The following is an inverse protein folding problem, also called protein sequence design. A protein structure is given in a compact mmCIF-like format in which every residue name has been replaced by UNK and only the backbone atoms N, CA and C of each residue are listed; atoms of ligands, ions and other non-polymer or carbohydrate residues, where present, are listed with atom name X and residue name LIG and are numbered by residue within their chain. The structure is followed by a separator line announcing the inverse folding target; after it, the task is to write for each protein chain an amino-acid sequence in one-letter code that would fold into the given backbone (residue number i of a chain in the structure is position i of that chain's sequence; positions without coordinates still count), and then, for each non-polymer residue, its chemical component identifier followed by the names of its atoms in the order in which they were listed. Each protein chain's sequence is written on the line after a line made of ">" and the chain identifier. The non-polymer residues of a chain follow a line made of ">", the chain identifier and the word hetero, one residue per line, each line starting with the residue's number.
data_IF_081553483089
#
_entry.id   IF_081553483089
#
_cell.length_a   1.000
_cell.length_b   1.000
_cell.length_c   1.000
_cell.angle_alpha   90.00
_cell.angle_beta   90.00
_cell.angle_gamma   90.00
#
_symmetry.space_group_name_H-M   'P 1'
#
loop_
_entity.id
_entity.type
_entity.pdbx_description
1 polymer ?
#
# COMPACT_ATOMS: atom_id res chain seq x y z
N UNK A 1 -15.83 4.18 -8.54
CA UNK A 1 -16.57 4.35 -7.46
C UNK A 1 -15.00 4.18 -6.37
N UNK A 2 -15.35 5.22 -5.27
CA UNK A 2 -13.98 5.01 -3.99
C UNK A 2 -14.50 5.54 -2.74
N UNK A 3 -13.84 5.08 -1.72
CA UNK A 3 -14.04 5.08 -0.48
C UNK A 3 -13.60 6.29 -0.08
N UNK A 4 -12.37 6.67 -1.37
CA UNK A 4 -11.32 8.40 -0.74
C UNK A 4 -10.36 8.11 -1.89
N UNK A 5 -9.91 9.12 -2.51
CA UNK A 5 -8.43 9.62 -3.00
C UNK A 5 -7.85 10.60 -2.43
N UNK A 6 -8.23 11.59 -1.31
CA UNK A 6 -7.39 12.56 -0.93
C UNK A 6 -6.65 12.17 0.13
N UNK A 7 -6.80 11.01 0.67
CA UNK A 7 -5.53 10.29 2.13
C UNK A 7 -4.36 10.34 1.84
N UNK A 8 -3.71 9.95 2.47
CA UNK A 8 -2.53 9.12 2.59
C UNK A 8 -2.77 7.65 2.87
N UNK A 9 -3.98 7.10 2.93
CA UNK A 9 -3.87 5.63 3.01
C UNK A 9 -3.39 4.76 1.78
N UNK A 10 -3.10 3.69 1.85
CA UNK A 10 -2.82 2.37 0.73
C UNK A 10 -4.05 2.46 0.10
N UNK A 11 -5.33 2.43 -0.19
CA UNK A 11 -6.53 2.22 -0.57
C UNK A 11 -6.44 3.43 -1.60
N UNK A 12 -6.21 4.53 -0.72
CA UNK A 12 -6.54 5.54 -1.29
C UNK A 12 -5.47 5.80 -2.49
N UNK A 13 -4.20 6.07 -2.05
CA UNK A 13 -2.89 5.85 -3.32
C UNK A 13 -3.03 4.66 -4.25
N UNK A 14 -3.55 3.33 -4.16
CA UNK A 14 -3.98 2.40 -4.84
C UNK A 14 -5.08 2.95 -5.94
N UNK A 15 -6.04 3.65 -5.37
CA UNK A 15 -7.37 4.13 -6.17
C UNK A 15 -6.76 5.25 -7.52
N UNK A 16 -6.06 6.41 -6.81
CA UNK A 16 -5.50 7.32 -7.64
C UNK A 16 -4.52 6.94 -8.72
N UNK A 17 -3.68 5.83 -8.89
CA UNK A 17 -2.83 5.25 -9.41
C UNK A 17 -3.43 4.47 -10.90
N UNK A 18 -4.82 3.70 -10.05
CA UNK A 18 -5.42 2.75 -11.17
C UNK A 18 -6.96 3.91 -11.82
N UNK A 19 -7.26 5.46 -11.39
CA UNK A 19 -7.55 6.21 -11.80
C UNK A 19 -7.27 6.96 -13.07
N UNK A 20 -5.95 6.81 -12.69
CA UNK A 20 -4.75 7.60 -13.66
C UNK A 20 -4.57 6.79 -15.14
N UNK A 21 -4.40 5.25 -14.65
CA UNK A 21 -4.16 4.14 -15.49
C UNK A 21 -5.63 4.09 -16.33
N UNK A 22 -7.07 3.90 -15.88
CA UNK A 22 -8.29 3.84 -16.59
C UNK A 22 -8.44 4.88 -17.29
N UNK A 23 -8.33 6.53 -17.36
CA UNK A 23 -7.44 7.77 -17.85
C UNK A 23 -6.70 7.88 -19.20
N UNK A 24 -5.68 7.28 -19.07
CA UNK A 24 -4.91 7.29 -20.05
C UNK A 24 -5.00 5.99 -20.79
N UNK A 25 -6.00 4.84 -20.12
CA UNK A 25 -6.29 3.90 -21.19
C UNK A 25 -7.48 4.11 -21.94
N UNK A 26 -8.55 4.79 -20.89
CA UNK A 26 -9.75 4.44 -21.92
C UNK A 26 -10.09 5.88 -22.45
N UNK A 27 -9.02 7.16 -22.45
CA UNK A 27 -9.51 8.32 -22.19
C UNK A 27 -10.37 9.05 -21.32
N UNK A 28 -9.63 9.95 -20.40
CA UNK A 28 -10.07 11.10 -19.43
C UNK A 28 -11.86 11.27 -19.50
N UNK A 29 -12.18 11.66 -20.77
CA UNK A 29 -13.67 12.02 -20.75
C UNK A 29 -14.54 10.64 -21.02
N UNK A 30 -14.33 9.29 -20.61
CA UNK A 30 -14.51 8.14 -20.80
C UNK A 30 -14.68 7.72 -19.31
N UNK A 31 -13.81 8.55 -18.53
CA UNK A 31 -13.92 7.98 -16.68
C UNK A 31 -14.69 8.58 -15.68
N UNK A 32 -15.47 8.41 -15.43
CA UNK A 32 -16.60 9.19 -14.30
C UNK A 32 -15.99 8.95 -12.94
N UNK A 33 -15.29 9.27 -12.11
CA UNK A 33 -14.53 9.70 -10.96
C UNK A 33 -15.85 9.97 -9.56
N UNK A 34 -16.17 9.03 -9.15
CA UNK A 34 -16.95 9.37 -7.74
C UNK A 34 -16.50 9.17 -5.91
N UNK A 35 -16.00 9.74 -5.55
CA UNK A 35 -16.08 9.82 -4.23
C UNK A 35 -16.66 10.03 -3.10
N UNK A 36 -16.62 9.20 -1.98
CA UNK A 36 -17.22 8.89 -0.63
C UNK A 36 -16.74 10.13 0.25
N UNK A 37 -15.25 10.40 0.38
CA UNK A 37 -14.94 11.15 0.78
C UNK A 37 -14.31 12.52 0.26
N UNK A 38 -14.57 13.65 0.70
CA UNK A 38 -13.67 14.64 -0.28
C UNK A 38 -12.39 15.13 0.33
N UNK A 39 -12.02 15.91 -0.42
CA UNK A 39 -10.58 16.75 0.38
C UNK A 39 -10.52 16.98 2.04
N UNK A 40 -9.31 16.36 2.72
CA UNK A 40 -9.39 16.41 4.24
C UNK A 40 -9.00 18.27 4.28
N UNK A 41 -9.61 19.05 5.28
CA UNK A 41 -9.16 20.44 5.69
C UNK A 41 -8.14 20.34 6.20
N UNK A 42 -7.35 19.37 6.98
CA UNK A 42 -5.81 19.54 7.47
C UNK A 42 -5.00 19.32 6.05
N UNK A 43 -5.36 19.72 4.87
CA UNK A 43 -3.94 20.14 4.26
C UNK A 43 -3.36 18.54 3.48
N UNK A 44 -3.79 17.48 3.73
CA UNK A 44 -3.31 16.00 2.61
C UNK A 44 -3.99 16.68 1.22
N UNK A 45 -4.17 17.48 0.97
CA UNK A 45 -4.26 17.68 0.12
C UNK A 45 -3.75 16.85 -1.28
N UNK A 46 -4.32 16.02 -1.91
CA UNK A 46 -4.24 15.65 -3.40
C UNK A 46 -5.12 16.57 -4.34
N UNK A 47 -4.60 17.54 -4.73
CA UNK A 47 -5.72 17.89 -6.28
C UNK A 47 -5.94 16.69 -7.18
N UNK A 48 -6.51 15.68 -6.54
CA UNK A 48 -6.64 14.93 -7.49
C UNK A 48 -8.10 15.21 -7.98
N UNK A 49 -8.35 14.82 -9.01
CA UNK A 49 -9.56 15.29 -9.56
C UNK A 49 -10.56 14.22 -9.86
N UNK A 50 -11.21 14.75 -9.29
CA UNK A 50 -12.82 13.82 -9.33
C UNK A 50 -13.80 14.87 -9.69
N UNK A 51 -15.05 13.81 -10.30
CA UNK A 51 -15.91 14.50 -11.27
C UNK A 51 -17.18 14.83 -9.72
N UNK A 52 -17.42 13.87 -8.82
CA UNK A 52 -18.14 14.27 -7.66
C UNK A 52 -17.73 13.64 -6.31
N UNK A 53 -17.73 14.58 -5.13
CA UNK A 53 -17.53 13.44 -3.91
C UNK A 53 -18.59 13.86 -2.87
N UNK A 54 -19.04 12.73 -1.91
CA UNK A 54 -20.06 13.56 -0.83
C UNK A 54 -19.97 14.46 0.39
N UNK A 55 -18.25 13.86 0.44
CA UNK A 55 -17.81 14.95 1.73
C UNK A 55 -17.77 14.31 2.80
N UNK A 56 -17.74 13.11 2.78
CA UNK A 56 -18.09 12.40 4.49
C UNK A 56 -18.62 11.11 4.76
N UNK A 57 -18.19 10.34 5.07
CA UNK A 57 -18.44 8.70 5.68
C UNK A 57 -20.14 8.53 6.27
N UNK A 58 -20.63 9.53 6.51
CA UNK A 58 -22.00 9.94 7.27
C UNK A 58 -23.17 9.41 6.38
N UNK A 59 -24.24 9.14 6.97
CA UNK A 59 -25.63 8.43 6.09
C UNK A 59 -25.68 9.10 5.12
N UNK A 60 -26.17 10.43 5.55
CA UNK A 60 -26.23 11.46 4.15
C UNK A 60 -25.48 11.03 3.14
N UNK A 61 -24.09 11.26 3.67
CA UNK A 61 -23.20 11.21 2.98
C UNK A 61 -23.08 9.77 1.33
N UNK A 62 -23.18 8.60 2.52
CA UNK A 62 -23.63 7.60 1.15
C UNK A 62 -24.98 7.54 0.64
N UNK A 63 -26.10 8.14 0.96
CA UNK A 63 -27.03 8.04 0.60
C UNK A 63 -26.83 8.82 -1.02
N UNK A 64 -26.56 10.50 -0.39
CA UNK A 64 -25.75 11.02 -1.90
C UNK A 64 -24.98 10.66 -2.81
N UNK A 65 -23.94 9.63 -2.88
CA UNK A 65 -23.48 8.57 -2.95
C UNK A 65 -24.33 8.12 -4.17
N UNK A 66 -25.41 7.65 -4.01
CA UNK A 66 -25.91 5.99 -4.11
C UNK A 66 -26.76 6.99 -5.38
N UNK A 67 -27.24 8.17 -4.81
CA UNK A 67 -28.42 8.53 -5.85
C UNK A 67 -27.39 9.23 -6.99
N UNK A 68 -26.16 9.89 -6.74
CA UNK A 68 -25.39 10.08 -7.71
C UNK A 68 -25.09 9.15 -8.53
N UNK A 69 -24.58 8.14 -7.95
CA UNK A 69 -23.84 6.66 -9.30
C UNK A 69 -25.19 6.44 -10.08
N UNK A 70 -26.39 6.66 -9.24
CA UNK A 70 -27.57 6.17 -9.85
C UNK A 70 -28.03 6.91 -10.97
N UNK A 71 -27.85 8.13 -10.93
CA UNK A 71 -27.94 9.31 -11.86
C UNK A 71 -27.57 9.54 -13.11
N UNK A 72 -25.79 9.07 -12.76
CA UNK A 72 -24.92 8.96 -14.21
C UNK A 72 -24.84 7.46 -14.85
N UNK A 73 -25.38 6.71 -13.93
CA UNK A 73 -25.32 5.67 -14.71
C UNK A 73 -26.47 5.38 -15.89
N UNK A 74 -27.49 6.02 -15.14
CA UNK A 74 -29.15 6.31 -16.22
C UNK A 74 -28.73 6.54 -17.40
N UNK A 75 -27.87 8.25 -17.14
CA UNK A 75 -27.94 9.06 -17.74
C UNK A 75 -27.00 8.96 -18.76
N UNK A 76 -25.62 8.12 -18.57
CA UNK A 76 -24.43 8.24 -19.59
C UNK A 76 -24.48 6.12 -19.70
N UNK A 77 -24.73 5.58 -19.25
CA UNK A 77 -25.17 3.91 -19.45
C UNK A 77 -23.23 3.17 -19.62
N UNK A 78 -22.79 3.29 -18.52
CA UNK A 78 -21.55 3.13 -18.68
C UNK A 78 -21.39 1.48 -18.85
N UNK A 79 -20.42 1.13 -19.51
CA UNK A 79 -20.19 -0.51 -20.19
C UNK A 79 -19.84 -1.06 -18.85
N UNK A 80 -19.30 -0.32 -17.53
CA UNK A 80 -18.42 -0.61 -16.45
C UNK A 80 -18.94 0.35 -14.99
N UNK A 81 -19.18 -0.71 -14.41
CA UNK A 81 -19.46 0.23 -12.94
C UNK A 81 -17.91 -0.10 -12.08
N UNK A 82 -17.44 0.31 -11.74
CA UNK A 82 -16.03 -0.28 -11.22
C UNK A 82 -15.86 0.38 -9.59
N UNK A 83 -16.17 -0.42 -8.67
CA UNK A 83 -15.64 0.50 -7.04
C UNK A 83 -14.49 -0.40 -6.64
N UNK A 84 -13.67 0.73 -5.73
CA UNK A 84 -12.28 0.37 -5.51
C UNK A 84 -12.87 -0.08 -3.97
N UNK A 85 -13.67 -0.57 -3.56
CA UNK A 85 -14.13 -1.61 -2.03
C UNK A 85 -15.18 -2.06 -1.71
N UNK A 86 -15.06 -3.15 -1.23
CA UNK A 86 -16.04 -3.81 -1.19
C UNK A 86 -17.80 -3.65 -0.66
N UNK A 87 -17.32 -2.56 0.11
CA UNK A 87 -18.22 -1.74 0.76
C UNK A 87 -19.53 -1.88 0.03
N UNK A 88 -18.94 -1.30 -1.19
CA UNK A 88 -19.98 -0.94 -2.35
C UNK A 88 -20.91 -1.65 -2.79
N UNK A 89 -20.45 -2.97 -2.85
CA UNK A 89 -20.66 -3.89 -4.17
C UNK A 89 -22.12 -4.09 -4.42
N UNK A 90 -23.11 -4.14 -3.07
CA UNK A 90 -24.51 -4.00 -3.24
C UNK A 90 -24.69 -2.94 -4.07
N UNK A 91 -24.61 -2.00 -3.82
CA UNK A 91 -25.33 -0.39 -4.58
C UNK A 91 -24.46 -0.86 -6.20
N UNK A 92 -23.05 -0.74 -5.94
CA UNK A 92 -22.83 -1.52 -8.18
C UNK A 92 -23.56 -2.48 -8.60
N UNK A 93 -23.78 -3.36 -7.58
CA UNK A 93 -24.39 -4.71 -8.15
C UNK A 93 -26.13 -3.96 -8.45
N UNK A 94 -26.53 -3.75 -8.17
CA UNK A 94 -28.01 -3.13 -7.94
C UNK A 94 -27.98 -2.14 -9.61
N UNK A 95 -27.31 -1.31 -9.29
CA UNK A 95 -26.74 0.11 -10.33
C UNK A 95 -26.55 -0.15 -11.85
N UNK A 96 -25.19 -1.61 -11.65
CA UNK A 96 -25.26 -1.93 -12.96
C UNK A 96 -26.11 -3.07 -13.65
N UNK A 97 -26.91 -3.75 -13.01
CA UNK A 97 -28.57 -4.67 -13.30
C UNK A 97 -29.42 -3.70 -13.72
N UNK A 98 -29.16 -2.30 -13.57
CA UNK A 98 -30.14 -1.64 -13.98
C UNK A 98 -30.30 -1.26 -15.15
N UNK A 99 -28.50 -0.95 -15.48
CA UNK A 99 -28.34 -0.44 -17.09
C UNK A 99 -27.40 -1.00 -18.22
N UNK A 100 -27.09 -2.47 -17.69
CA UNK A 100 -26.52 -3.99 -18.60
C UNK A 100 -25.18 -3.76 -17.84
N UNK A 101 -24.24 -2.97 -17.53
CA UNK A 101 -23.28 -2.62 -16.95
C UNK A 101 -22.54 -4.01 -16.48
N UNK A 102 -20.98 -3.86 -16.67
CA UNK A 102 -20.31 -5.00 -15.91
C UNK A 102 -19.77 -4.77 -14.89
N UNK A 103 -19.47 -5.06 -13.71
CA UNK A 103 -19.46 -4.89 -12.62
C UNK A 103 -18.24 -5.54 -11.69
N UNK A 104 -17.22 -4.59 -11.71
CA UNK A 104 -16.13 -4.58 -11.01
C UNK A 104 -15.59 -4.21 -9.33
N UNK A 105 -14.98 -4.63 -8.78
CA UNK A 105 -14.65 -4.43 -7.38
C UNK A 105 -13.06 -4.77 -7.14
N UNK A 106 -12.38 -4.07 -6.41
CA UNK A 106 -10.81 -4.35 -6.01
C UNK A 106 -11.02 -4.84 -4.10
N UNK A 107 -9.85 -5.69 -4.20
CA UNK A 107 -9.94 -6.16 -2.49
C UNK A 107 -8.24 -5.98 -2.71
N UNK A 108 -8.47 -5.39 -0.94
CA UNK A 108 -7.08 -5.56 -0.56
C UNK A 108 -6.18 -6.13 0.48
N UNK A 109 -6.85 -6.76 1.01
CA UNK A 109 -6.74 -7.25 2.34
C UNK A 109 -7.84 -7.83 3.35
N UNK A 110 -7.33 -7.01 4.53
CA UNK A 110 -8.16 -6.81 5.82
C UNK A 110 -9.79 -6.92 5.37
N UNK A 111 -10.05 -5.95 4.60
CA UNK A 111 -12.01 -5.90 4.18
C UNK A 111 -12.17 -7.11 3.70
N UNK A 112 -10.85 -8.15 2.80
CA UNK A 112 -11.11 -9.45 2.08
C UNK A 112 -11.16 -10.30 3.20
N UNK A 113 -11.14 -10.59 3.89
CA UNK A 113 -10.61 -11.71 5.35
C UNK A 113 -11.34 -11.60 6.40
N UNK A 114 -11.76 -10.45 6.42
CA UNK A 114 -12.97 -10.09 7.58
C UNK A 114 -14.51 -10.11 6.97
N UNK A 115 -15.15 -10.77 7.99
CA UNK A 115 -16.49 -10.78 7.83
C UNK A 115 -17.40 -9.99 7.49
N UNK A 116 -17.72 -10.17 5.98
CA UNK A 116 -18.77 -9.10 5.42
C UNK A 116 -20.06 -9.07 5.97
N UNK A 117 -20.62 -8.18 6.11
CA UNK A 117 -22.25 -7.70 6.22
C UNK A 117 -22.72 -8.50 4.89
N UNK A 118 -23.99 -8.71 5.37
CA UNK A 118 -24.62 -9.42 4.08
C UNK A 118 -25.01 -8.39 3.28
N UNK A 119 -25.29 -7.47 3.28
CA UNK A 119 -25.30 -6.34 1.98
C UNK A 119 -23.83 -6.89 1.12
N UNK A 120 -22.66 -6.60 1.39
CA UNK A 120 -21.48 -6.46 0.88
C UNK A 120 -21.25 -8.15 0.23
N UNK A 121 -21.53 -9.24 1.29
CA UNK A 121 -21.47 -10.72 0.51
C UNK A 121 -22.39 -10.87 -0.72
N UNK A 122 -23.79 -10.30 -0.63
CA UNK A 122 -24.21 -10.20 -1.73
C UNK A 122 -24.07 -9.88 -2.62
N UNK A 123 -23.48 -8.48 -2.49
CA UNK A 123 -22.76 -7.68 -3.69
C UNK A 123 -21.49 -8.63 -4.47
N UNK A 124 -20.53 -8.91 -3.41
CA UNK A 124 -19.57 -9.24 -4.04
C UNK A 124 -19.95 -10.83 -4.70
N UNK A 125 -20.53 -11.56 -4.64
CA UNK A 125 -21.23 -12.65 -5.08
C UNK A 125 -22.01 -12.59 -6.42
N UNK A 126 -21.80 -11.39 -6.71
CA UNK A 126 -23.01 -10.82 -8.02
C UNK A 126 -21.63 -9.90 -8.74
N UNK A 127 -20.71 -9.77 -8.31
CA UNK A 127 -19.74 -9.24 -9.24
C UNK A 127 -19.35 -9.95 -10.70
N UNK A 128 -19.01 -9.16 -11.47
CA UNK A 128 -18.77 -9.61 -12.71
C UNK A 128 -17.22 -10.45 -12.98
N UNK A 129 -16.45 -9.31 -12.08
CA UNK A 129 -14.99 -9.08 -11.87
C UNK A 129 -14.54 -9.02 -10.55
N UNK A 130 -13.77 -9.57 -10.23
CA UNK A 130 -13.21 -9.07 -8.65
C UNK A 130 -11.18 -8.89 -9.23
N UNK A 131 -10.87 -7.66 -9.00
CA UNK A 131 -9.18 -7.44 -8.84
C UNK A 131 -8.85 -7.28 -7.43
N UNK A 132 -7.49 -8.18 -7.26
CA UNK A 132 -6.61 -7.96 -5.88
C UNK A 132 -5.75 -7.51 -6.06
N UNK A 133 -5.19 -6.85 -4.99
CA UNK A 133 -4.00 -5.91 -4.96
C UNK A 133 -2.36 -7.29 -4.76
N UNK A 134 -2.84 -8.32 -4.52
CA UNK A 134 -2.08 -9.92 -3.91
C UNK A 134 -2.29 -10.96 -4.22
N UNK A 135 -1.53 -11.81 -5.03
CA UNK A 135 -2.10 -13.27 -5.40
C UNK A 135 -2.57 -13.87 -3.69
N UNK A 136 -2.03 -13.43 -2.86
CA UNK A 136 -1.98 -13.99 -0.93
C UNK A 136 -3.48 -13.47 -0.93
N UNK A 137 -4.12 -12.43 -0.72
CA UNK A 137 -5.60 -11.78 -0.73
C UNK A 137 -6.31 -12.61 -2.10
N UNK A 138 -6.39 -12.76 -2.87
CA UNK A 138 -7.08 -13.92 -4.09
C UNK A 138 -7.06 -15.14 -3.33
N UNK A 139 -6.09 -16.30 -3.50
CA UNK A 139 -5.76 -17.10 -2.72
C UNK A 139 -6.62 -17.21 -1.60
N UNK A 140 -6.62 -16.32 -0.50
CA UNK A 140 -7.55 -16.82 0.79
C UNK A 140 -8.74 -16.07 0.39
N UNK A 141 -9.40 -15.47 -0.63
CA UNK A 141 -10.83 -15.02 -1.04
C UNK A 141 -11.18 -16.58 -1.67
N UNK A 142 -10.81 -17.30 -2.70
CA UNK A 142 -10.85 -18.82 -3.20
C UNK A 142 -11.08 -19.48 -2.21
N UNK A 143 -9.93 -19.81 -1.40
CA UNK A 143 -10.22 -21.05 -0.58
C UNK A 143 -11.03 -20.69 0.77
N UNK A 144 -11.58 -19.50 1.14
CA UNK A 144 -12.64 -19.16 1.84
C UNK A 144 -14.06 -19.15 0.86
N UNK A 145 -13.76 -19.79 -0.13
CA UNK A 145 -15.42 -20.19 -1.29
C UNK A 145 -15.95 -18.35 -1.34
N UNK A 146 -15.55 -17.40 -1.33
CA UNK A 146 -15.76 -16.18 -1.56
C UNK A 146 -15.90 -15.81 -3.35
N UNK A 147 -15.10 -16.80 -4.05
CA UNK A 147 -15.11 -16.63 -5.36
C UNK A 147 -14.79 -18.17 -6.01
N UNK A 148 -14.69 -18.14 -7.23
CA UNK A 148 -14.22 -19.29 -7.83
C UNK A 148 -12.92 -19.49 -7.94
N UNK A 149 -12.29 -20.61 -7.79
CA UNK A 149 -10.40 -20.77 -8.59
C UNK A 149 -9.89 -20.27 -9.60
N UNK A 150 -9.32 -19.64 -9.30
CA UNK A 150 -8.91 -18.47 -11.28
C UNK A 150 -9.76 -17.56 -11.10
N UNK A 151 -10.50 -17.04 -10.81
CA UNK A 151 -11.58 -16.06 -11.19
C UNK A 151 -11.28 -14.63 -10.94
N UNK A 152 -10.24 -14.65 -9.62
CA UNK A 152 -9.63 -13.09 -9.10
C UNK A 152 -8.24 -12.29 -9.90
N UNK A 153 -8.17 -11.25 -10.73
CA UNK A 153 -7.33 -10.92 -11.07
C UNK A 153 -6.35 -10.12 -10.08
N UNK A 154 -5.65 -10.40 -10.48
CA UNK A 154 -3.83 -9.82 -9.03
C UNK A 154 -3.51 -8.73 -10.41
N UNK A 155 -3.75 -7.26 -9.77
CA UNK A 155 -2.81 -6.25 -10.27
C UNK A 155 -2.46 -5.98 -8.93
N UNK A 156 -0.75 -6.03 -8.55
CA UNK A 156 0.15 -5.33 -8.01
C UNK A 156 -0.19 -3.73 -7.67
N UNK A 157 -0.09 -3.28 -6.72
CA UNK A 157 0.04 -1.83 -6.45
C UNK A 157 1.23 -1.38 -6.80
N UNK A 158 1.70 -0.20 -6.99
CA UNK A 158 2.75 0.43 -7.88
C UNK A 158 3.60 1.57 -7.08
N UNK A 159 4.05 1.86 -7.62
CA UNK A 159 5.06 2.83 -7.00
C UNK A 159 6.11 4.07 -8.04
N UNK A 160 5.54 4.79 -7.83
CA UNK A 160 6.37 6.24 -8.83
C UNK A 160 7.82 5.92 -8.81
N UNK A 161 8.12 5.60 -9.60
CA UNK A 161 10.18 5.16 -9.46
C UNK A 161 10.47 6.43 -10.04
N UNK A 162 9.89 7.56 -10.35
CA UNK A 162 10.70 8.95 -10.82
C UNK A 162 10.85 9.07 -9.18
N UNK A 163 9.59 9.31 -8.35
CA UNK A 163 10.03 10.27 -7.17
C UNK A 163 10.26 9.29 -6.42
N UNK A 164 10.23 8.05 -6.31
CA UNK A 164 11.21 6.97 -5.58
C UNK A 164 12.28 6.67 -5.86
N UNK A 165 13.70 7.12 -5.91
CA UNK A 165 14.38 6.55 -6.40
C UNK A 165 15.95 6.97 -5.67
N UNK A 166 16.74 5.72 -6.12
CA UNK A 166 18.19 6.40 -5.46
C UNK A 166 18.87 7.89 -5.76
N UNK A 167 18.88 8.57 -4.39
CA UNK A 167 19.93 9.75 -4.72
C UNK A 167 20.04 9.58 -2.95
N UNK A 168 20.82 10.76 -2.80
CA UNK A 168 21.36 11.25 -1.34
C UNK A 168 20.11 12.01 -0.78
N UNK A 169 19.66 11.83 0.26
CA UNK A 169 18.52 12.61 0.91
C UNK A 169 19.06 13.85 1.27
N UNK A 170 18.12 14.54 1.03
CA UNK A 170 17.89 16.14 1.48
C UNK A 170 18.15 16.25 3.23
N UNK A 171 19.51 17.27 3.42
CA UNK A 171 20.03 17.65 4.83
C UNK A 171 18.69 17.82 5.32
N UNK A 172 17.65 19.17 4.75
CA UNK A 172 16.45 19.40 5.21
C UNK A 172 15.52 18.97 6.03
N UNK A 173 15.39 17.59 4.78
CA UNK A 173 14.58 16.96 5.62
C UNK A 173 15.20 15.64 6.97
N UNK A 174 16.51 15.09 6.66
CA UNK A 174 16.45 14.23 8.08
C UNK A 174 16.66 15.51 9.37
N UNK A 175 16.93 17.25 9.15
CA UNK A 175 17.16 17.82 10.39
C UNK A 175 15.31 18.05 10.99
N UNK A 176 14.46 17.86 9.68
CA UNK A 176 13.06 18.03 10.15
C UNK A 176 12.94 17.41 11.08
N UNK A 177 12.84 15.86 10.40
CA UNK A 177 12.17 14.74 10.78
C UNK A 177 13.73 14.13 12.17
N UNK A 178 14.68 14.63 12.83
CA UNK A 178 15.87 14.22 13.32
C UNK A 178 16.34 12.93 13.17
N UNK A 179 16.47 12.46 11.46
CA UNK A 179 16.74 10.93 11.08
C UNK A 179 18.19 11.66 11.14
N UNK A 180 19.45 10.44 11.91
CA UNK A 180 21.01 10.32 11.51
C UNK A 180 21.22 10.42 10.58
N UNK A 181 22.50 11.45 10.19
CA UNK A 181 23.20 11.50 8.45
C UNK A 181 23.41 9.67 8.29
N UNK A 182 22.42 9.20 7.12
CA UNK A 182 23.11 7.74 6.65
C UNK A 182 24.83 7.59 6.52
N UNK A 183 25.78 9.01 6.42
CA UNK A 183 26.96 8.99 6.57
C UNK A 183 27.86 8.34 7.49
N UNK A 184 27.07 8.35 8.86
CA UNK A 184 27.70 8.51 10.10
C UNK A 184 27.49 7.32 10.92
N UNK A 185 26.65 6.66 10.59
CA UNK A 185 26.02 5.11 10.71
C UNK A 185 25.25 4.53 10.34
N UNK A 186 24.75 3.39 10.48
CA UNK A 186 23.51 2.68 9.85
C UNK A 186 22.04 2.82 10.43
N UNK A 187 21.29 3.24 9.23
CA UNK A 187 19.73 3.41 9.84
C UNK A 187 19.21 2.41 9.22
N UNK A 188 18.18 1.63 9.87
CA UNK A 188 16.83 0.94 10.34
C UNK A 188 15.92 1.81 9.87
N UNK A 189 15.13 1.38 9.05
CA UNK A 189 13.79 2.46 8.60
C UNK A 189 12.74 1.47 9.13
N UNK A 190 11.66 1.66 9.95
CA UNK A 190 10.08 1.43 9.49
C UNK A 190 9.20 2.23 9.13
N UNK A 191 8.44 2.34 8.56
CA UNK A 191 7.40 3.27 8.54
C UNK A 191 5.90 2.87 7.82
N UNK A 192 4.99 3.45 8.96
CA UNK A 192 3.30 3.35 9.17
C UNK A 192 2.92 3.59 10.06
N UNK A 193 1.56 3.51 10.47
CA UNK A 193 0.49 4.04 11.68
C UNK A 193 1.68 3.36 12.44
N UNK A 194 1.69 3.87 13.65
CA UNK A 194 2.57 3.34 14.91
C UNK A 194 0.89 3.62 16.09
N UNK A 195 0.02 2.50 16.06
CA UNK A 195 -1.32 2.90 16.67
C UNK A 195 -1.74 1.49 16.78
N UNK A 196 -2.24 1.20 17.70
CA UNK A 196 -3.24 -0.34 18.45
C UNK A 196 -4.07 -0.90 17.36
N UNK A 197 -4.69 -0.39 16.49
CA UNK A 197 -5.38 -0.79 15.17
C UNK A 197 -4.03 -0.95 14.04
N UNK A 198 -3.06 -0.51 14.28
CA UNK A 198 -2.36 -1.20 13.54
C UNK A 198 -0.74 -1.82 14.18
N UNK A 199 -1.10 -2.69 14.72
CA UNK A 199 -0.07 -3.12 15.72
C UNK A 199 0.64 -4.60 15.22
N UNK A 200 -0.37 -4.84 14.43
CA UNK A 200 0.47 -6.07 13.37
C UNK A 200 1.18 -6.09 12.24
N UNK A 201 2.08 -3.99 12.46
CA UNK A 201 2.86 -4.00 11.69
C UNK A 201 4.44 -4.21 12.77
N UNK A 202 3.96 -4.50 14.25
CA UNK A 202 5.43 -5.26 14.83
C UNK A 202 6.62 -3.93 14.92
N UNK A 203 6.13 -2.95 15.53
CA UNK A 203 7.16 -1.74 15.64
C UNK A 203 7.51 -2.16 17.17
N UNK A 204 7.05 -3.13 18.01
CA UNK A 204 7.20 -3.27 19.38
C UNK A 204 8.40 -4.25 19.06
N UNK A 205 8.27 -5.31 18.46
CA UNK A 205 9.31 -6.39 18.21
C UNK A 205 10.21 -6.43 17.52
N UNK A 206 10.50 -4.92 16.52
CA UNK A 206 11.58 -4.16 15.82
C UNK A 206 12.00 -3.58 17.08
N UNK A 207 11.73 -2.86 18.01
CA UNK A 207 12.63 -2.74 19.25
C UNK A 207 13.22 -3.62 20.11
N UNK A 208 12.27 -4.74 20.16
CA UNK A 208 13.30 -5.99 21.13
C UNK A 208 14.55 -6.71 20.12
N UNK A 209 14.15 -6.72 18.66
CA UNK A 209 15.00 -7.04 18.04
C UNK A 209 16.46 -5.99 17.71
N UNK A 210 15.94 -4.84 17.54
CA UNK A 210 16.97 -3.89 17.43
C UNK A 210 17.96 -3.87 18.86
N UNK A 211 17.28 -4.01 20.32
CA UNK A 211 17.83 -4.52 21.24
C UNK A 211 18.76 -5.00 21.53
N UNK A 212 18.61 -6.33 20.52
CA UNK A 212 19.91 -8.06 20.53
C UNK A 212 20.86 -7.25 19.43
N UNK A 213 20.52 -6.53 18.46
CA UNK A 213 22.28 -6.39 18.08
C UNK A 213 22.63 -4.55 18.18
N UNK A 214 22.02 -3.99 18.92
CA UNK A 214 22.78 -2.51 19.35
C UNK A 214 23.65 -2.88 19.81
N UNK A 215 24.03 -3.26 20.79
CA UNK A 215 25.39 -3.46 21.39
C UNK A 215 26.50 -4.36 20.29
N UNK A 216 26.21 -4.86 19.94
CA UNK A 216 27.03 -5.41 18.78
C UNK A 216 27.25 -4.52 17.48
N UNK A 217 26.44 -3.62 16.87
CA UNK A 217 26.89 -2.93 15.86
C UNK A 217 26.13 -1.54 16.75
N UNK A 218 27.46 -0.69 17.20
CA UNK A 218 26.98 0.23 18.02
C UNK A 218 26.55 1.67 17.22
N UNK A 219 27.07 1.85 15.85
CA UNK A 219 26.87 2.96 14.89
C UNK A 219 25.08 2.65 13.91
N UNK A 220 24.39 1.86 14.74
CA UNK A 220 23.33 1.17 13.93
C UNK A 220 22.12 2.16 14.53
N UNK A 221 21.31 2.52 14.14
CA UNK A 221 20.07 3.56 14.35
C UNK A 221 19.01 2.90 14.22
N UNK A 222 17.44 2.83 14.84
CA UNK A 222 16.24 2.81 14.47
C UNK A 222 15.37 4.22 14.18
N UNK A 223 14.85 4.16 13.27
CA UNK A 223 13.61 4.94 12.64
C UNK A 223 12.72 4.49 12.45
N UNK A 224 11.58 5.07 13.73
CA UNK A 224 10.42 4.21 13.38
C UNK A 224 9.54 5.56 12.95
N UNK A 225 9.11 5.56 11.75
CA UNK A 225 8.70 6.68 10.96
C UNK A 225 6.97 6.90 11.02
N UNK A 226 6.49 7.83 11.49
CA UNK A 226 4.93 7.59 11.60
C UNK A 226 4.01 8.36 12.58
N UNK A 227 3.32 8.51 12.59
CA UNK A 227 1.93 8.70 14.11
C UNK A 227 1.30 7.45 14.65
N UNK A 228 0.73 7.65 15.60
CA UNK A 228 -0.09 7.41 16.57
C UNK A 228 -0.26 7.10 17.66
N UNK A 229 -1.20 6.44 18.29
CA UNK A 229 -1.44 6.66 19.89
C UNK A 229 -0.38 5.48 20.63
N UNK A 230 0.54 4.79 20.16
CA UNK A 230 1.33 3.63 20.53
C UNK A 230 2.56 4.69 20.59
N UNK A 231 3.13 5.59 19.67
CA UNK A 231 4.39 6.06 20.06
C UNK A 231 4.95 6.53 21.36
N UNK A 232 4.11 6.80 22.58
CA UNK A 232 5.00 7.27 23.79
C UNK A 232 4.92 6.35 24.47
N UNK A 233 3.97 4.94 24.36
CA UNK A 233 4.62 3.66 24.67
C UNK A 233 5.70 2.73 24.14
N UNK A 234 5.89 3.36 22.95
CA UNK A 234 7.27 2.43 22.36
C UNK A 234 8.29 3.56 22.65
N UNK A 235 8.38 4.74 22.77
CA UNK A 235 9.17 5.20 23.29
C UNK A 235 9.52 5.07 24.50
N UNK A 236 8.12 4.58 25.80
CA UNK A 236 8.96 4.24 27.31
C UNK A 236 9.89 2.92 27.25
N UNK A 237 8.99 2.21 26.33
CA UNK A 237 9.86 0.75 26.17
C UNK A 237 11.39 0.56 25.36
N UNK A 238 11.63 2.01 24.49
CA UNK A 238 12.83 1.71 23.90
C UNK A 238 13.45 2.28 24.86
N UNK A 239 13.53 3.17 25.99
CA UNK A 239 13.94 3.90 26.91
C UNK A 239 14.46 2.59 28.11
N UNK A 240 13.28 1.78 28.37
CA UNK A 240 13.48 0.65 29.25
C UNK A 240 14.43 -0.07 29.17
N UNK A 241 14.94 -0.35 27.39
CA UNK A 241 15.87 -1.32 26.84
C UNK A 241 17.25 -0.80 26.50
N UNK A 242 17.10 0.58 27.51
CA UNK A 242 18.91 1.36 27.14
C UNK A 242 18.51 1.87 25.86
N UNK A 243 18.16 1.79 24.89
CA UNK A 243 18.01 2.41 23.64
C UNK A 243 17.97 3.73 23.50
N UNK A 244 18.02 4.89 24.45
CA UNK A 244 17.45 6.00 24.52
C UNK A 244 18.96 7.05 23.57
N UNK A 245 18.70 7.58 22.61
CA UNK A 245 19.33 8.18 21.49
C UNK A 245 19.76 7.65 20.44
N UNK A 246 19.36 6.14 20.41
CA UNK A 246 19.15 4.74 19.02
C UNK A 246 18.15 4.89 18.96
N UNK A 247 16.95 5.46 19.17
CA UNK A 247 16.12 5.22 18.62
C UNK A 247 15.10 6.38 18.37
N UNK A 248 14.81 6.41 17.03
CA UNK A 248 13.94 8.26 16.81
C UNK A 248 12.72 7.86 16.40
N UNK A 249 11.91 8.69 16.98
CA UNK A 249 10.48 8.66 16.28
C UNK A 249 10.09 9.56 15.43
N UNK A 250 9.75 9.91 14.02
CA UNK A 250 9.64 11.02 13.56
C UNK A 250 8.56 11.80 13.35
N UNK A 251 7.27 11.01 14.03
CA UNK A 251 6.27 12.01 14.11
C UNK A 251 5.70 11.61 12.05
N UNK A 252 4.52 12.17 11.84
CA UNK A 252 3.78 12.08 10.22
C UNK A 252 4.79 12.85 9.33
N UNK A 253 5.69 11.83 8.23
CA UNK A 253 6.02 12.38 7.50
C UNK A 253 5.35 13.44 6.45
N UNK A 254 5.78 14.17 6.20
CA UNK A 254 4.85 14.87 4.67
C UNK A 254 5.37 14.07 3.75
N UNK A 255 4.49 14.28 2.63
CA UNK A 255 4.29 13.74 1.09
C UNK A 255 5.57 13.92 0.44
N UNK A 256 6.31 14.59 0.20
CA UNK A 256 6.95 15.50 -0.67
C UNK A 256 8.57 15.16 0.43
N UNK A 257 8.53 14.89 1.81
CA UNK A 257 9.87 14.41 2.18
C UNK A 257 10.11 12.78 2.29
N UNK A 258 8.62 11.96 1.82
CA UNK A 258 8.80 10.73 1.90
C UNK A 258 10.24 9.94 1.09
N UNK A 259 10.32 10.53 0.31
CA UNK A 259 11.54 9.68 -0.60
C UNK A 259 12.52 9.95 -0.02
N UNK A 260 12.81 11.06 0.76
CA UNK A 260 14.55 11.44 1.24
C UNK A 260 14.41 10.16 2.72
N UNK A 261 13.14 10.26 3.49
CA UNK A 261 13.20 9.64 4.57
C UNK A 261 13.45 8.15 4.45
N UNK A 262 12.85 7.46 2.58
CA UNK A 262 13.57 6.09 2.31
C UNK A 262 14.85 6.29 2.24
N UNK A 263 15.96 7.23 1.57
CA UNK A 263 16.95 7.15 1.23
C UNK A 263 17.78 7.08 2.08
N UNK A 264 17.27 7.73 3.89
CA UNK A 264 17.83 7.94 4.75
C UNK A 264 18.55 6.71 5.13
N UNK A 265 17.55 5.27 4.94
CA UNK A 265 17.87 4.08 5.03
C UNK A 265 18.80 2.75 4.32
N UNK A 266 19.66 2.29 5.65
CA UNK A 266 20.65 1.21 4.71
C UNK A 266 19.58 0.09 5.16
N UNK A 267 18.39 0.01 5.83
CA UNK A 267 17.77 -1.66 5.76
C UNK A 267 16.40 -1.36 6.28
N UNK A 268 15.36 -1.06 5.16
CA UNK A 268 13.98 -1.53 5.43
C UNK A 268 13.42 -2.60 6.20
N UNK A 269 12.56 -2.53 7.31
CA UNK A 269 12.30 -3.21 8.00
C UNK A 269 10.66 -3.26 8.79
N UNK A 270 9.78 -3.81 7.70
CA UNK A 270 8.51 -3.82 8.15
C UNK A 270 7.51 -5.88 8.13
N UNK A 271 8.20 -6.71 8.88
CA UNK A 271 8.07 -7.74 9.87
C UNK A 271 6.73 -7.51 10.21
N UNK A 272 5.33 -7.25 9.44
CA UNK A 272 4.36 -7.64 9.77
C UNK A 272 3.48 -8.99 9.84
N UNK A 273 2.95 -9.09 11.34
CA UNK A 273 2.05 -10.38 11.51
C UNK A 273 0.52 -9.98 10.78
N UNK A 274 0.01 -11.20 10.62
CA UNK A 274 -1.42 -11.40 10.98
C UNK A 274 -2.15 -11.75 11.73
N UNK A 275 -2.78 -11.02 12.48
CA UNK A 275 -3.93 -11.71 13.61
C UNK A 275 -4.65 -12.05 12.82
N UNK A 276 -5.92 -12.73 13.88
CA UNK A 276 -7.62 -12.90 13.05
C UNK A 276 -8.29 -11.16 12.19
N UNK A 277 -7.78 -10.52 12.32
CA UNK A 277 -8.38 -9.55 11.69
C UNK A 277 -7.59 -8.32 11.40
N UNK A 278 -6.41 -8.65 11.35
CA UNK A 278 -4.99 -7.26 10.93
C UNK A 278 -4.03 -8.04 9.75
N UNK A 279 -3.87 -7.30 9.42
CA UNK A 279 -2.38 -7.84 7.95
C UNK A 279 -2.57 -6.70 6.98
N UNK A 280 -1.56 -7.18 6.28
CA UNK A 280 -1.28 -6.04 4.82
C UNK A 280 -1.89 -7.07 3.60
N UNK A 281 -2.28 -6.07 2.21
CA UNK A 281 -2.45 -7.09 1.38
C UNK A 281 -1.07 -6.52 0.60
N UNK A 282 -0.50 -6.00 0.00
CA UNK A 282 1.13 -5.22 -0.57
C UNK A 282 1.12 -4.24 0.24
N UNK A 283 1.67 -3.95 1.18
CA UNK A 283 1.85 -2.44 1.75
C UNK A 283 2.93 -1.69 0.95
N UNK A 284 2.70 -0.65 0.70
CA UNK A 284 3.61 0.04 -0.79
C UNK A 284 5.20 0.70 0.34
N UNK A 285 4.91 0.63 1.73
CA UNK A 285 6.04 0.83 2.12
C UNK A 285 7.39 0.26 1.88
N UNK A 286 7.68 -0.79 2.01
CA UNK A 286 8.58 -2.07 1.37
C UNK A 286 8.70 -1.62 -0.20
N UNK A 287 7.88 -0.89 -0.86
CA UNK A 287 7.86 -1.14 -2.62
C UNK A 287 8.61 0.08 -2.86
N UNK A 288 8.06 0.93 -1.84
CA UNK A 288 8.68 2.70 -2.25
C UNK A 288 10.33 2.65 -1.47
N UNK A 289 10.41 1.96 -0.35
CA UNK A 289 11.65 1.48 0.10
C UNK A 289 12.58 0.59 -0.88
N UNK A 290 12.25 -0.12 -1.54
CA UNK A 290 13.01 -0.86 -2.42
C UNK A 290 13.20 0.25 -3.56
N UNK A 291 12.38 0.68 -4.48
CA UNK A 291 12.31 2.24 -5.16
C UNK A 291 13.55 3.12 -5.04
N UNK A 292 14.00 3.21 -4.10
CA UNK A 292 14.75 4.20 -3.47
C UNK A 292 16.20 2.86 -3.17
N UNK A 293 16.26 2.12 -3.91
CA UNK A 293 17.40 0.78 -3.64
C UNK A 293 17.75 0.31 -2.21
N UNK A 294 17.05 0.44 -1.68
CA UNK A 294 16.91 0.22 0.00
C UNK A 294 16.78 -1.48 0.32
N UNK A 295 17.14 -2.35 1.17
CA UNK A 295 16.97 -4.00 1.08
C UNK A 295 15.94 -4.12 1.81
N UNK A 296 14.55 -4.48 1.86
CA UNK A 296 13.83 -4.63 2.52
C UNK A 296 13.15 -6.40 3.37
N UNK A 297 13.01 -6.31 4.63
CA UNK A 297 12.24 -6.92 5.25
C UNK A 297 11.51 -7.28 5.66
N UNK A 298 10.37 -8.00 5.36
CA UNK A 298 8.84 -8.45 5.13
C UNK A 298 8.73 -9.63 6.10
N UNK A 299 7.32 -9.46 6.55
CA UNK A 299 6.92 -10.55 7.11
C UNK A 299 6.40 -11.92 5.97
N UNK A 300 6.40 -12.99 6.71
CA UNK A 300 5.82 -14.44 5.63
C UNK A 300 4.13 -14.42 5.82
N UNK A 301 3.70 -13.89 6.56
CA UNK A 301 2.00 -14.22 7.03
C UNK A 301 0.93 -13.57 6.52
N UNK A 302 1.33 -12.63 5.24
CA UNK A 302 0.59 -11.83 4.45
C UNK A 302 0.87 -11.40 3.29
N UNK A 303 0.42 -10.34 2.27
CA UNK A 303 1.00 -10.16 0.95
C UNK A 303 2.28 -9.26 1.06
N UNK A 304 2.84 -9.42 2.13
CA UNK A 304 4.19 -8.45 1.68
C UNK A 304 5.32 -9.23 1.20
N UNK A 305 5.18 -10.41 1.82
CA UNK A 305 6.23 -11.53 0.92
C UNK A 305 6.18 -11.11 -1.08
N UNK A 306 5.25 -11.02 -0.85
CA UNK A 306 5.09 -10.58 -2.61
C UNK A 306 6.11 -9.59 -3.81
N UNK A 307 6.23 -8.67 -2.44
CA UNK A 307 7.67 -7.43 -2.97
C UNK A 307 8.76 -8.28 -3.06
N UNK A 308 8.77 -9.58 -2.02
CA UNK A 308 10.73 -10.29 -2.19
C UNK A 308 10.87 -11.43 -2.62
N UNK A 309 12.09 -11.83 -3.45
CA UNK A 309 12.48 -12.84 -4.04
C UNK A 309 13.44 -12.96 -2.81
N UNK A 310 13.07 -14.12 -1.89
CA UNK A 310 14.29 -14.40 -0.78
C UNK A 310 15.99 -14.70 -1.08
N UNK A 311 16.44 -13.03 -0.45
CA UNK A 311 18.12 -13.47 -0.43
C UNK A 311 18.36 -12.80 -1.50
N UNK A 312 17.82 -11.85 -2.50
CA UNK A 312 18.46 -11.29 -3.82
C UNK A 312 17.68 -9.60 -3.67
N UNK A 313 16.26 -9.84 -3.33
CA UNK A 313 16.35 -8.16 -3.02
C UNK A 313 15.66 -7.90 -1.50
N UNK A 314 15.50 -8.75 -0.76
CA UNK A 314 15.40 -8.56 0.52
C UNK A 314 15.33 -10.33 1.17
N UNK A 315 14.77 -9.92 2.75
CA UNK A 315 14.11 -11.55 3.39
C UNK A 315 12.77 -11.33 3.88
N UNK A 316 12.40 -12.50 3.98
CA UNK A 316 11.13 -12.92 4.12
C UNK A 316 11.11 -13.49 5.75
N UNK A 317 10.86 -13.14 6.62
CA UNK A 317 10.88 -13.44 7.99
C UNK A 317 9.89 -13.79 8.70
N UNK A 318 9.85 -14.69 9.73
CA UNK A 318 8.90 -15.12 10.50
C UNK A 318 8.09 -13.88 11.50
N UNK A 319 7.40 -13.20 11.84
CA UNK A 319 7.23 -11.93 13.01
C UNK A 319 7.38 -12.48 14.40
N UNK A 320 7.70 -13.34 14.52
CA UNK A 320 7.68 -13.68 16.03
C UNK A 320 9.10 -14.12 16.28
N UNK A 321 10.01 -14.98 14.81
CA UNK A 321 11.15 -14.89 15.13
C UNK A 321 12.26 -14.40 15.57
N UNK A 322 12.33 -13.45 16.04
CA UNK A 322 12.77 -12.29 16.54
C UNK A 322 14.73 -12.35 16.60
N UNK A 323 15.32 -14.02 16.68
CA UNK A 323 16.77 -14.58 16.60
C UNK A 323 16.99 -14.27 15.00
N UNK A 324 15.91 -14.90 14.01
CA UNK A 324 16.34 -14.63 12.76
C UNK A 324 16.09 -13.43 12.30
N UNK A 325 15.16 -12.40 12.86
CA UNK A 325 14.94 -10.83 12.24
C UNK A 325 16.63 -10.92 12.87
N UNK A 326 17.33 -10.55 14.09
CA UNK A 326 17.92 -9.77 14.57
C UNK A 326 19.40 -10.67 13.57
N UNK A 327 19.76 -11.41 13.52
CA UNK A 327 20.87 -12.24 12.86
C UNK A 327 20.66 -11.81 11.05
N UNK A 328 19.73 -11.93 10.67
CA UNK A 328 19.59 -11.11 9.07
C UNK A 328 19.85 -9.89 9.27
N UNK A 329 19.24 -9.04 10.17
CA UNK A 329 19.98 -7.41 10.69
C UNK A 329 21.16 -7.05 10.39
N UNK A 330 21.74 -8.03 11.40
CA UNK A 330 23.44 -8.27 11.95
C UNK A 330 24.43 -8.63 10.89
N UNK A 331 23.78 -9.43 9.98
CA UNK A 331 24.64 -9.86 8.48
C UNK A 331 24.69 -8.45 7.74
N UNK A 332 23.15 -8.24 7.36
CA UNK A 332 23.06 -6.81 6.65
C UNK A 332 24.05 -5.77 6.92
N UNK A 333 23.86 -5.49 8.14
CA UNK A 333 24.57 -4.02 9.27
C UNK A 333 26.07 -3.95 8.98
N UNK A 334 26.70 -5.39 9.08
CA UNK A 334 28.15 -5.21 8.71
C UNK A 334 28.68 -5.55 7.59
N UNK A 335 27.31 -6.08 6.42
CA UNK A 335 28.31 -5.93 4.86
C UNK A 335 27.51 -4.92 4.32
N UNK A 336 28.12 -3.92 3.75
CA UNK A 336 27.97 -2.84 3.06
C UNK A 336 27.99 -3.40 1.36
N UNK A 337 28.25 -4.27 1.10
CA UNK A 337 28.19 -4.68 -0.68
C UNK A 337 27.24 -5.88 -0.69
N UNK A 338 26.87 -6.40 0.60
CA UNK A 338 25.84 -7.22 0.55
C UNK A 338 24.07 -6.05 0.54
N UNK A 339 24.59 -5.27 1.35
CA UNK A 339 23.40 -4.26 1.17
C UNK A 339 23.30 -3.58 0.09
N UNK A 340 24.17 -2.94 -0.60
CA UNK A 340 24.18 -2.18 -2.01
C UNK A 340 23.80 -3.49 -2.75
N UNK A 341 24.20 -4.89 -3.31
CA UNK A 341 24.16 -5.56 -4.24
C UNK A 341 22.56 -6.05 -3.77
N UNK A 342 21.75 -6.11 -2.65
CA UNK A 342 20.37 -6.02 -2.40
C UNK A 342 19.62 -5.12 -2.48
N UNK A 343 20.34 -3.58 -2.36
CA UNK A 343 19.27 -2.73 -2.66
C UNK A 343 19.53 -2.78 -4.18
N UNK A 344 20.11 -2.54 -4.91
CA UNK A 344 20.05 -2.48 -6.89
C UNK A 344 19.31 -3.63 -6.81
N UNK A 345 19.37 -5.13 -6.53
CA UNK A 345 18.24 -5.74 -6.96
C UNK A 345 16.93 -5.17 -6.46
N UNK A 346 16.68 -4.60 -5.26
CA UNK A 346 15.48 -4.31 -4.73
C UNK A 346 14.88 -2.77 -5.92
N UNK A 347 15.53 -2.05 -5.97
CA UNK A 347 15.35 -1.04 -7.19
C UNK A 347 15.14 -1.94 -8.38
N UNK A 348 15.81 -2.86 -9.29
CA UNK A 348 15.11 -3.43 -10.42
C UNK A 348 14.01 -4.14 -10.50
N UNK A 349 13.69 -5.16 -9.25
CA UNK A 349 12.60 -5.48 -9.11
C UNK A 349 11.09 -4.55 -9.06
N UNK A 350 11.57 -3.42 -8.40
CA UNK A 350 10.25 -2.42 -8.39
C UNK A 350 10.22 -1.96 -10.18
N UNK A 351 11.71 -1.53 -10.79
CA UNK A 351 11.17 -1.05 -12.16
C UNK A 351 10.07 -2.43 -13.24
N UNK A 352 11.05 -3.61 -12.93
CA UNK A 352 10.41 -4.38 -13.58
C UNK A 352 8.91 -5.24 -13.63
N UNK A 353 8.40 -4.91 -12.30
CA UNK A 353 7.21 -5.27 -11.72
C UNK A 353 5.72 -4.23 -11.53
N UNK A 354 6.55 -3.74 -10.41
CA UNK A 354 5.72 -2.49 -9.66
C UNK A 354 5.65 -1.42 -9.77
N UNK A 355 6.49 -0.61 -11.11
CA UNK A 355 6.66 0.81 -11.63
C UNK A 355 5.13 0.87 -12.38
N UNK A 356 4.75 2.07 -12.04
CA UNK A 356 3.37 2.53 -12.97
C UNK A 356 3.04 2.46 -14.15
N UNK A 357 4.19 2.21 -15.16
CA UNK A 357 3.71 2.06 -16.29
C UNK A 357 3.42 0.37 -16.51
N UNK A 358 3.35 -0.58 -15.39
CA UNK A 358 3.48 -2.05 -15.75
C UNK A 358 2.13 -1.95 -14.67
N UNK A 359 1.70 -1.29 -13.85
CA UNK A 359 0.12 -1.48 -13.60
C UNK A 359 -0.82 -0.43 -14.39
N UNK A 360 -0.18 0.12 -15.38
CA UNK A 360 -0.77 0.66 -16.72
C UNK A 360 -1.22 -0.32 -17.51
N UNK A 361 -0.39 -0.83 -17.89
CA UNK A 361 -0.41 -2.13 -18.86
C UNK A 361 -1.20 -3.42 -18.54
N UNK A 362 -1.31 -3.62 -17.12
CA UNK A 362 -1.54 -4.76 -16.55
C UNK A 362 -3.61 -4.37 -16.96
N UNK A 363 -4.09 -3.18 -16.45
CA UNK A 363 -5.28 -2.51 -16.42
C UNK A 363 -5.17 -2.14 -17.82
N UNK A 364 -4.84 -2.06 -19.18
CA UNK A 364 -4.62 -1.97 -20.25
C UNK A 364 -5.39 -3.79 -21.02
N UNK A 365 -4.56 -4.54 -20.23
CA UNK A 365 -4.93 -6.13 -21.02
C UNK A 365 -6.22 -6.45 -20.40
N UNK A 366 -6.55 -6.17 -18.97
CA UNK A 366 -7.69 -6.80 -18.42
C UNK A 366 -8.62 -6.04 -19.06
N UNK A 367 -8.48 -4.53 -19.38
CA UNK A 367 -9.59 -3.93 -20.10
C UNK A 367 -10.07 -4.40 -21.50
N UNK A 368 -8.79 -4.54 -22.45
CA UNK A 368 -8.46 -5.52 -23.52
C UNK A 368 -9.38 -7.08 -23.46
N UNK A 369 -9.26 -7.91 -22.73
CA UNK A 369 -9.46 -9.29 -22.55
C UNK A 369 -11.19 -8.78 -21.98
N UNK A 370 -11.74 -8.02 -21.21
CA UNK A 370 -13.05 -7.80 -20.99
C UNK A 370 -14.18 -7.04 -22.64
N UNK A 371 -13.26 -6.07 -23.17
CA UNK A 371 -13.74 -5.73 -24.79
C UNK A 371 -13.58 -5.74 -25.44
N UNK A 372 -13.06 -6.94 -26.24
CA UNK A 372 -12.09 -7.19 -27.54
C UNK A 372 -12.36 -6.14 -28.37
N UNK A 373 -13.85 -5.57 -28.45
CA UNK A 373 -14.48 -4.77 -29.72
C UNK A 373 -14.32 -3.37 -28.67
N UNK A 374 -13.57 -3.11 -27.80
CA UNK A 374 -13.45 -1.26 -27.62
C UNK A 374 -12.30 -0.91 -28.28
N UNK A 375 -12.54 0.72 -28.75
CA UNK A 375 -11.64 1.00 -29.12
C UNK A 375 -10.72 1.52 -28.29
N UNK A 376 -10.03 0.57 -27.42
CA UNK A 376 -9.24 0.99 -26.71
C UNK A 376 -7.81 2.09 -27.76
N UNK A 377 -7.51 3.35 -27.28
CA UNK A 377 -6.72 3.89 -27.83
C UNK A 377 -5.50 3.55 -28.38
N UNK A 378 -5.50 3.06 -29.36
CA UNK A 378 -4.08 2.76 -30.37
C UNK A 378 -2.88 4.12 -29.63
N UNK A 379 -1.73 3.56 -29.65
CA UNK A 379 -0.67 4.81 -29.10
C UNK A 379 -0.64 5.63 -30.24
N UNK A 380 -0.74 6.54 -29.22
CA UNK A 380 0.42 8.12 -29.78
C UNK A 380 1.42 7.05 -29.78
N UNK A 381 2.12 7.21 -31.19
CA UNK A 381 4.02 6.67 -31.49
C UNK A 381 4.28 7.85 -30.86
#
# INVERSE_FOLDING_TARGET
>A
MTPGCFDKGGISRYSRYQIDALREVCGEENVRVLSLLGPDKDGFETRFNVDWYAGGNSRRGKVSLAIKVLELALAQRPDVVWTAHVSFSALVRMVAGLVGAKTVVNEYGLEAWSDLGRDAAWGLKGMTEVVSDCHFTAKWMEEAGRRPRGSIHVIWDCVDTERFSPRLPSRGALEKYRIPDPATGVNILSLGRISRDAAHKGYDRLLEVFCRIARRVPSARLICAGKGDLVSELAARARSLGLEGRVSFTGMVHEDDLADVYRSAHVFSLVSDRGERRGEGIPLTPLEAAACGVPILVGNQDGSREAVIEGINGHILDPFDLEAHAGVLLRLLNDPDRRRRMGEAARKRIEDEFAYPMFREKHRALLKAWFPAAKVNRETQ
#
